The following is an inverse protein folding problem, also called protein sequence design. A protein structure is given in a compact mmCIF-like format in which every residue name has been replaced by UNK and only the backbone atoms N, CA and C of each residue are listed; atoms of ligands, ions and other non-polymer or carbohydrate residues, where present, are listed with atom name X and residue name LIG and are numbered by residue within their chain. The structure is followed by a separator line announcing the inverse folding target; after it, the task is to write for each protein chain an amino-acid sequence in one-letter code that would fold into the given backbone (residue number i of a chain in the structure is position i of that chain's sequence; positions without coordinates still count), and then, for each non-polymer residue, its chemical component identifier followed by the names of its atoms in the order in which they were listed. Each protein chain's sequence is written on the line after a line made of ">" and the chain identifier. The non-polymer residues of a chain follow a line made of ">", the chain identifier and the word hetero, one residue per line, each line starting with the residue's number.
data_IF_841570412230
#
_entry.id   IF_841570412230
#
_cell.length_a   1.000
_cell.length_b   1.000
_cell.length_c   1.000
_cell.angle_alpha   90.00
_cell.angle_beta   90.00
_cell.angle_gamma   90.00
#
_symmetry.space_group_name_H-M   'P 1'
#
loop_
_entity.id
_entity.type
_entity.pdbx_description
1 polymer ?
#
# COMPACT_ATOMS: atom_id res chain seq x y z
N UNK A 1 15.18 -0.50 5.68
CA UNK A 1 14.41 0.72 5.69
C UNK A 1 12.51 0.10 5.56
N UNK A 2 11.88 0.17 5.92
CA UNK A 2 10.35 -0.37 6.05
C UNK A 2 9.92 -0.19 4.69
N UNK A 3 9.08 -1.17 4.00
CA UNK A 3 8.17 -0.68 2.97
C UNK A 3 7.13 -0.92 3.01
N UNK A 4 6.03 -0.09 1.98
CA UNK A 4 4.16 -0.40 2.04
C UNK A 4 3.66 -0.84 0.79
N UNK A 5 2.48 -1.49 1.28
CA UNK A 5 1.85 -2.04 0.42
C UNK A 5 0.35 -1.26 0.76
N UNK A 6 0.35 -0.15 -0.31
CA UNK A 6 -0.71 1.19 0.07
C UNK A 6 -1.66 0.86 -1.37
N UNK A 7 -3.14 0.14 -0.73
CA UNK A 7 -4.01 0.06 -1.89
C UNK A 7 -5.60 1.02 -0.98
N UNK A 8 -5.59 1.82 -2.48
CA UNK A 8 -6.51 2.91 -2.17
C UNK A 8 -7.76 1.63 -3.30
N UNK A 9 -8.72 1.45 -2.34
CA UNK A 9 -9.99 0.96 -3.05
C UNK A 9 -11.01 1.69 -2.98
N UNK A 10 -11.44 1.73 -4.35
CA UNK A 10 -12.86 2.93 -4.30
C UNK A 10 -14.35 1.82 -4.08
N UNK A 11 -14.49 1.13 -4.69
CA UNK A 11 -15.99 0.18 -4.85
C UNK A 11 -15.79 -1.34 -4.14
N UNK A 12 -16.53 -0.93 -3.24
CA UNK A 12 -16.90 -2.15 -2.09
C UNK A 12 -18.58 -2.48 -2.38
N UNK A 13 -18.41 -3.72 -3.66
CA UNK A 13 -19.56 -4.45 -3.60
C UNK A 13 -19.85 -5.49 -2.48
N UNK A 14 -20.78 -6.31 -1.52
CA UNK A 14 -20.44 -7.28 -0.77
C UNK A 14 -20.28 -8.91 -2.17
N UNK A 15 -19.59 -9.43 -1.90
CA UNK A 15 -18.87 -10.59 -3.02
C UNK A 15 -18.69 -11.99 -1.87
N UNK A 16 -18.75 -12.81 -2.31
CA UNK A 16 -18.34 -13.71 -1.22
C UNK A 16 -16.65 -14.29 -1.83
N UNK A 17 -16.35 -14.18 -2.92
CA UNK A 17 -15.17 -13.68 -3.20
C UNK A 17 -14.43 -12.70 -2.60
N UNK A 18 -14.62 -11.51 -2.40
CA UNK A 18 -13.79 -10.89 -1.16
C UNK A 18 -14.09 -11.13 0.14
N UNK A 19 -14.72 -12.32 0.40
CA UNK A 19 -14.70 -13.05 1.81
C UNK A 19 -13.64 -14.06 1.76
N UNK A 20 -13.87 -15.15 1.04
CA UNK A 20 -13.02 -15.70 0.56
C UNK A 20 -11.09 -14.83 0.80
N UNK A 21 -10.78 -14.52 -0.22
CA UNK A 21 -10.00 -13.37 -0.10
C UNK A 21 -9.55 -13.07 1.62
N UNK A 22 -10.55 -12.31 2.23
CA UNK A 22 -9.95 -12.23 3.38
C UNK A 22 -9.40 -12.62 4.59
N UNK A 23 -10.26 -14.68 4.12
CA UNK A 23 -10.18 -15.35 4.72
C UNK A 23 -8.68 -16.00 4.93
N UNK A 24 -7.52 -15.75 3.42
CA UNK A 24 -6.83 -16.36 2.34
C UNK A 24 -5.63 -15.17 3.14
N UNK A 25 -5.63 -14.43 2.79
CA UNK A 25 -4.79 -13.03 2.54
C UNK A 25 -3.59 -13.52 3.69
N UNK A 26 -3.90 -13.37 4.86
CA UNK A 26 -2.74 -13.02 6.06
C UNK A 26 -1.58 -14.47 5.75
N UNK A 27 -2.15 -15.75 5.69
CA UNK A 27 -1.67 -16.72 5.30
C UNK A 27 -0.77 -16.35 3.64
N UNK A 28 -0.77 -15.68 3.61
CA UNK A 28 0.09 -15.48 1.97
C UNK A 28 1.02 -14.41 2.49
N UNK A 29 1.29 -13.23 3.38
CA UNK A 29 1.84 -12.17 3.99
C UNK A 29 2.77 -12.76 5.00
N UNK A 30 2.51 -13.62 6.12
CA UNK A 30 3.53 -14.43 7.05
C UNK A 30 4.72 -14.37 6.41
N UNK A 31 4.78 -15.39 5.45
CA UNK A 31 6.46 -15.73 5.38
C UNK A 31 7.08 -14.80 4.77
N UNK A 32 6.35 -13.44 4.34
CA UNK A 32 7.22 -12.59 4.31
C UNK A 32 6.98 -11.42 5.11
N UNK A 33 6.96 -11.15 6.24
CA UNK A 33 6.42 -10.22 7.60
C UNK A 33 5.87 -9.06 7.35
N UNK A 34 4.86 -9.76 6.58
CA UNK A 34 4.00 -8.58 5.85
C UNK A 34 2.74 -8.17 7.17
N UNK A 35 2.28 -6.99 7.82
CA UNK A 35 1.83 -6.55 8.54
C UNK A 35 0.40 -5.61 8.24
N UNK A 36 -0.96 -6.19 8.37
CA UNK A 36 -1.64 -4.78 8.10
C UNK A 36 -1.73 -3.59 9.14
N UNK A 37 -1.12 -2.72 8.63
CA UNK A 37 -1.24 -1.63 9.78
C UNK A 37 -2.85 -0.51 9.81
N UNK A 38 -3.52 -0.46 8.78
CA UNK A 38 -4.82 0.33 8.40
C UNK A 38 -5.55 -1.17 7.63
N UNK A 39 -6.80 -1.25 7.95
CA UNK A 39 -7.46 -2.25 7.05
C UNK A 39 -8.96 -1.49 7.39
N UNK A 40 -9.29 0.05 5.99
CA UNK A 40 -10.70 -0.09 6.10
C UNK A 40 -11.19 1.21 7.10
N UNK A 41 -12.30 1.18 7.22
CA UNK A 41 -13.14 2.31 7.76
C UNK A 41 -12.63 2.38 9.35
N UNK A 42 -12.91 2.90 10.22
CA UNK A 42 -13.31 4.77 10.44
C UNK A 42 -12.37 5.18 9.93
N UNK A 43 -12.49 6.17 9.10
CA UNK A 43 -11.45 7.56 8.90
C UNK A 43 -12.27 8.39 8.84
N UNK A 44 -11.42 9.36 10.08
CA UNK A 44 -11.78 10.95 9.91
C UNK A 44 -10.77 11.72 8.89
N UNK A 45 -11.83 12.21 7.73
CA UNK A 45 -11.68 13.21 6.60
C UNK A 45 -11.01 14.73 6.90
N UNK A 46 -9.96 15.08 7.81
CA UNK A 46 -9.77 16.34 8.06
C UNK A 46 -9.48 17.16 6.88
N UNK A 47 -9.00 17.03 6.05
CA UNK A 47 -8.76 18.22 4.96
C UNK A 47 -9.12 16.98 3.50
N UNK A 48 -9.97 17.94 2.44
CA UNK A 48 -10.31 17.41 1.21
C UNK A 48 -11.32 16.13 1.40
N UNK A 49 -11.39 15.04 0.57
CA UNK A 49 -12.32 14.09 0.14
C UNK A 49 -11.66 12.98 0.19
N UNK A 50 -11.98 11.88 0.72
CA UNK A 50 -11.65 10.56 0.62
C UNK A 50 -12.04 9.86 0.33
N UNK A 51 -12.45 9.26 -0.80
CA UNK A 51 -13.76 8.18 -1.54
C UNK A 51 -12.97 6.64 -1.05
N UNK A 52 -13.76 5.70 -0.53
CA UNK A 52 -13.43 4.39 -0.82
C UNK A 52 -12.74 3.97 0.46
N UNK A 53 -12.08 2.82 0.46
CA UNK A 53 -10.94 2.88 1.87
C UNK A 53 -9.49 2.53 1.44
N UNK A 54 -9.17 2.58 2.68
CA UNK A 54 -7.49 2.48 2.87
C UNK A 54 -7.04 0.95 3.39
N UNK A 55 -5.96 0.27 2.83
CA UNK A 55 -5.17 -0.60 3.17
C UNK A 55 -3.60 -0.29 3.11
N UNK A 56 -2.93 -0.43 4.34
CA UNK A 56 -1.74 -0.07 4.38
C UNK A 56 -0.88 -1.53 5.05
N UNK A 57 -0.30 -2.10 4.12
CA UNK A 57 0.75 -3.50 5.40
C UNK A 57 2.24 -3.02 5.13
N UNK A 58 2.61 -3.23 6.23
CA UNK A 58 4.05 -3.02 6.41
C UNK A 58 4.86 -4.59 6.23
N UNK A 59 6.13 -4.42 5.37
CA UNK A 59 7.28 -5.14 5.29
C UNK A 59 8.41 -4.28 5.97
N UNK A 60 9.67 -5.47 6.18
CA UNK A 60 10.96 -5.31 6.56
C UNK A 60 11.54 -4.24 5.22
N UNK A 61 11.25 -4.92 4.14
CA UNK A 61 11.58 -4.07 3.26
C UNK A 61 11.15 -4.16 1.63
N UNK A 62 11.38 -3.34 0.31
CA UNK A 62 10.57 -3.47 -0.71
C UNK A 62 11.04 -5.01 -1.32
N UNK A 63 11.77 -5.23 -0.78
CA UNK A 63 12.54 -6.98 -1.58
C UNK A 63 10.70 -7.29 -1.19
N UNK A 64 10.92 -7.67 0.38
CA UNK A 64 9.63 -8.50 0.93
C UNK A 64 8.23 -8.37 0.04
N UNK A 65 8.12 -7.35 0.16
CA UNK A 65 6.73 -6.37 -0.82
C UNK A 65 6.71 -7.32 -2.06
N UNK A 66 8.11 -7.25 -2.78
CA UNK A 66 7.69 -7.08 -4.00
C UNK A 66 7.39 -9.15 -4.10
N UNK A 67 8.32 -9.57 -3.32
CA UNK A 67 8.67 -11.20 -3.56
C UNK A 67 6.55 -11.85 -2.52
N UNK A 68 6.50 -10.94 -2.07
CA UNK A 68 4.72 -10.85 -1.26
C UNK A 68 3.77 -11.03 -2.53
N UNK A 69 4.15 -9.85 -3.60
CA UNK A 69 2.98 -9.46 -4.15
C UNK A 69 3.51 -10.35 -5.60
N UNK A 70 4.40 -11.19 -5.65
CA UNK A 70 4.73 -11.85 -7.06
C UNK A 70 4.51 -13.78 -6.57
N UNK A 71 4.40 -13.89 -5.39
CA UNK A 71 4.87 -15.06 -4.58
C UNK A 71 3.16 -15.94 -5.26
N UNK A 72 2.99 -17.25 -5.55
CA UNK A 72 2.25 -17.97 -6.07
C UNK A 72 1.11 -18.24 -4.98
N UNK A 73 0.79 -17.70 -4.07
CA UNK A 73 -0.12 -18.27 -3.20
C UNK A 73 -0.66 -17.01 -2.92
N UNK A 74 -0.12 -15.64 -3.43
CA UNK A 74 -0.78 -14.25 -3.67
C UNK A 74 -1.64 -13.92 -4.62
N UNK A 75 -0.96 -14.59 -5.93
CA UNK A 75 -1.34 -14.25 -6.82
C UNK A 75 -2.74 -15.55 -7.33
N UNK A 76 -2.89 -16.44 -6.66
CA UNK A 76 -3.95 -16.95 -6.64
C UNK A 76 -5.00 -16.59 -6.55
N UNK A 77 -5.14 -15.96 -5.43
CA UNK A 77 -6.34 -15.17 -4.70
C UNK A 77 -6.21 -13.63 -5.25
N UNK A 78 -5.22 -13.47 -5.46
CA UNK A 78 -5.51 -11.99 -6.22
C UNK A 78 -6.83 -11.32 -6.72
N UNK A 79 -7.12 -12.41 -7.93
CA UNK A 79 -8.09 -11.87 -8.87
C UNK A 79 -9.64 -11.86 -7.76
N UNK A 80 -10.01 -12.69 -6.62
CA UNK A 80 -10.59 -12.87 -5.72
C UNK A 80 -10.88 -11.26 -5.50
N UNK A 81 -9.93 -10.64 -4.88
CA UNK A 81 -10.27 -9.03 -4.85
C UNK A 81 -10.35 -7.95 -6.39
N UNK A 82 -9.24 -8.41 -7.37
CA UNK A 82 -9.21 -7.47 -8.35
C UNK A 82 -10.54 -7.65 -9.01
N UNK A 83 -11.29 -8.20 -9.16
CA UNK A 83 -12.33 -8.81 -10.58
C UNK A 83 -13.57 -7.62 -9.54
N UNK A 84 -13.83 -7.48 -8.35
CA UNK A 84 -14.75 -6.74 -7.46
C UNK A 84 -14.65 -5.81 -6.61
N UNK A 85 -13.19 -5.38 -6.62
CA UNK A 85 -12.80 -3.59 -5.97
C UNK A 85 -11.91 -3.17 -6.84
N UNK A 86 -12.25 -2.04 -7.63
CA UNK A 86 -11.34 -0.93 -8.26
C UNK A 86 -10.41 -0.60 -7.18
N UNK A 87 -9.27 -0.32 -7.49
CA UNK A 87 -8.87 0.46 -6.78
C UNK A 87 -7.04 0.24 -7.24
N UNK A 88 -6.39 1.17 -6.92
CA UNK A 88 -4.34 1.42 -6.80
C UNK A 88 -3.99 0.17 -5.80
N UNK A 89 -2.44 -0.24 -6.01
CA UNK A 89 -2.03 -0.82 -4.72
C UNK A 89 -0.73 -0.57 -5.23
N UNK A 90 0.15 0.18 -4.12
CA UNK A 90 1.31 0.66 -4.75
C UNK A 90 2.29 -0.29 -4.04
N UNK A 91 3.55 -0.44 -4.25
CA UNK A 91 4.51 -0.84 -3.07
C UNK A 91 5.63 0.08 -3.02
N UNK A 92 5.70 0.85 -1.88
CA UNK A 92 6.42 1.69 -1.83
C UNK A 92 7.37 1.52 -0.57
N UNK A 93 8.84 2.22 -0.53
CA UNK A 93 9.72 2.49 0.85
C UNK A 93 9.27 3.51 1.36
N UNK A 94 9.24 3.22 3.20
CA UNK A 94 9.28 3.81 3.83
C UNK A 94 10.63 5.17 3.75
N UNK A 95 10.27 6.07 5.15
CA UNK A 95 11.50 7.13 5.23
C UNK A 95 12.12 6.77 6.57
N UNK A 96 13.26 6.84 7.04
CA UNK A 96 13.43 6.33 8.92
C UNK A 96 13.14 7.41 9.48
N UNK A 97 13.46 6.66 10.72
CA UNK A 97 13.03 7.66 11.96
C UNK A 97 14.01 8.97 12.07
N UNK A 98 14.99 9.14 11.10
CA UNK A 98 15.57 10.80 11.13
C UNK A 98 15.20 11.10 9.76
N UNK A 99 13.82 10.77 9.54
CA UNK A 99 13.61 11.59 7.63
C UNK A 99 13.56 13.06 7.82
N UNK A 100 13.78 14.04 7.63
CA UNK A 100 13.59 15.55 7.08
C UNK A 100 13.32 16.10 6.02
N UNK A 101 12.31 15.81 6.39
CA UNK A 101 11.47 16.74 4.80
C UNK A 101 11.97 18.15 4.26
N UNK A 102 12.63 18.89 5.35
CA UNK A 102 13.52 19.83 4.90
C UNK A 102 14.56 19.25 4.18
N UNK A 103 15.31 18.32 3.92
CA UNK A 103 16.49 17.73 2.57
C UNK A 103 15.87 17.36 1.34
N UNK A 104 14.47 17.01 1.32
CA UNK A 104 13.33 17.08 0.40
C UNK A 104 13.01 18.24 0.08
N UNK A 105 13.22 19.22 0.26
CA UNK A 105 12.56 20.84 -0.05
C UNK A 105 14.10 21.11 -0.75
N UNK A 106 15.26 21.30 0.05
CA UNK A 106 16.52 21.49 -0.27
C UNK A 106 16.80 21.18 -1.90
N UNK A 107 16.89 19.67 -2.11
CA UNK A 107 16.98 19.33 -3.55
C UNK A 107 15.78 19.20 -4.51
N UNK A 108 14.99 19.89 -4.26
CA UNK A 108 13.81 20.62 -5.35
C UNK A 108 14.19 21.98 -5.16
N UNK A 109 14.52 22.50 -4.50
CA UNK A 109 15.37 23.95 -5.16
C UNK A 109 16.43 24.16 -5.98
N UNK A 110 17.37 23.07 -5.66
CA UNK A 110 18.59 23.04 -6.45
C UNK A 110 18.36 22.21 -7.84
N UNK A 111 17.28 21.32 -8.03
CA UNK A 111 16.25 21.56 -9.36
C UNK A 111 16.02 22.06 -10.06
N UNK A 112 15.43 23.32 -9.17
CA UNK A 112 14.25 24.21 -10.18
C UNK A 112 15.51 25.46 -10.69
N UNK A 113 16.52 25.76 -9.65
CA UNK A 113 17.42 26.38 -10.12
C UNK A 113 18.52 25.33 -11.00
N UNK A 114 18.73 24.29 -11.72
CA UNK A 114 19.39 23.94 -12.49
C UNK A 114 18.41 23.98 -13.84
N UNK A 115 17.21 23.81 -14.14
CA UNK A 115 16.30 23.89 -15.24
C UNK A 115 15.97 25.56 -15.74
N UNK A 116 16.26 26.72 -15.23
CA UNK A 116 17.08 27.96 -15.56
C UNK A 116 17.94 28.56 -15.69
N UNK A 117 18.58 27.50 -16.79
CA UNK A 117 20.22 28.15 -17.12
C UNK A 117 20.00 27.49 -17.98
#
# INVERSE_FOLDING_TARGET
>A
MPAYGFAHLRSRRHHADIIEYLERIQATLDPFAGRFVIHGPPAEVVEGSWPGSMVLIEFPGLAEARAWYNSPAYQDILRLRTDHIEGDLLLIEGVGPDYDPSERAAKLRAEAGRSGD
#
